data_IF_778391594564
#
_entry.id   IF_778391594564
#
_cell.length_a   1.000
_cell.length_b   1.000
_cell.length_c   1.000
_cell.angle_alpha   90.00
_cell.angle_beta   90.00
_cell.angle_gamma   90.00
#
_symmetry.space_group_name_H-M   'P 1'
#
loop_
_entity.id
_entity.type
_entity.pdbx_description
1 polymer ?
#
# COMPACT_ATOMS: atom_id res chain seq x y z
N UNK A 1 -38.88 -12.86 0.95
CA UNK A 1 -37.11 -12.34 1.30
C UNK A 1 -36.25 -11.57 0.64
N UNK A 2 -35.87 -10.34 1.00
CA UNK A 2 -34.49 -9.84 -0.59
C UNK A 2 -33.04 -11.12 -0.02
N UNK A 3 -32.39 -11.05 -1.22
CA UNK A 3 -31.20 -11.54 -0.98
C UNK A 3 -30.02 -10.72 -0.65
N UNK A 4 -29.30 -11.13 0.23
CA UNK A 4 -28.17 -10.19 0.88
C UNK A 4 -27.10 -9.58 -0.65
N UNK A 5 -26.74 -8.16 -0.27
CA UNK A 5 -26.31 -7.99 -1.77
C UNK A 5 -24.81 -9.17 -1.63
N UNK A 6 -23.99 -9.82 -0.54
CA UNK A 6 -22.66 -10.23 -0.45
C UNK A 6 -23.42 -11.94 -1.42
N UNK A 7 -24.23 -12.63 -1.18
CA UNK A 7 -25.02 -13.79 -1.52
C UNK A 7 -25.34 -13.44 -2.89
N UNK A 8 -25.85 -12.34 -3.29
CA UNK A 8 -25.64 -11.96 -4.57
C UNK A 8 -24.27 -11.77 -5.57
N UNK A 9 -23.50 -10.98 -4.91
CA UNK A 9 -22.25 -11.14 -5.45
C UNK A 9 -21.17 -12.24 -5.65
N UNK A 10 -21.82 -13.27 -4.96
CA UNK A 10 -20.87 -14.47 -4.28
C UNK A 10 -21.74 -15.34 -5.99
N UNK A 11 -22.87 -15.74 -6.00
CA UNK A 11 -23.79 -15.83 -7.02
C UNK A 11 -23.38 -15.63 -8.68
N UNK A 12 -22.78 -14.20 -8.46
CA UNK A 12 -22.58 -13.94 -9.72
C UNK A 12 -20.91 -13.99 -10.22
N UNK A 13 -20.16 -14.21 -9.08
CA UNK A 13 -19.04 -14.24 -9.60
C UNK A 13 -18.27 -15.81 -9.30
N UNK A 14 -19.42 -16.89 -8.99
CA UNK A 14 -19.48 -18.35 -9.60
C UNK A 14 -20.06 -18.36 -10.97
N UNK A 15 -20.82 -17.99 -11.53
CA UNK A 15 -21.51 -17.48 -13.01
C UNK A 15 -20.35 -16.65 -13.84
N UNK A 16 -19.14 -15.64 -13.35
CA UNK A 16 -18.29 -15.16 -14.33
C UNK A 16 -17.12 -16.19 -14.27
N UNK A 17 -16.27 -16.78 -13.24
CA UNK A 17 -14.92 -17.26 -12.87
C UNK A 17 -15.35 -18.76 -12.62
N UNK A 18 -16.49 -19.12 -12.64
CA UNK A 18 -16.53 -20.76 -11.80
C UNK A 18 -16.59 -21.90 -13.28
N UNK A 19 -16.63 -22.71 -12.70
CA UNK A 19 -16.30 -24.15 -13.41
C UNK A 19 -17.30 -23.81 -14.70
N UNK A 20 -18.41 -23.77 -14.57
CA UNK A 20 -19.93 -23.61 -15.35
C UNK A 20 -19.84 -21.93 -15.54
N UNK A 21 -18.73 -21.51 -15.89
CA UNK A 21 -19.26 -19.76 -16.62
C UNK A 21 -19.79 -19.52 -17.59
N UNK A 22 -21.45 -19.13 -17.45
CA UNK A 22 -22.36 -18.32 -18.13
C UNK A 22 -22.49 -17.01 -18.54
N UNK A 23 -22.03 -16.40 -17.33
CA UNK A 23 -22.15 -14.64 -17.44
C UNK A 23 -22.25 -14.18 -18.56
N UNK A 24 -21.32 -14.16 -19.91
CA UNK A 24 -21.33 -13.63 -20.64
C UNK A 24 -22.29 -13.90 -21.93
N UNK A 25 -23.41 -14.61 -21.67
CA UNK A 25 -24.94 -14.56 -22.64
C UNK A 25 -25.68 -13.67 -21.75
N UNK A 26 -25.40 -12.96 -20.74
CA UNK A 26 -26.30 -12.12 -19.59
C UNK A 26 -25.96 -10.96 -19.41
N UNK A 27 -25.67 -9.96 -20.04
CA UNK A 27 -25.14 -8.26 -20.12
C UNK A 27 -25.80 -7.71 -18.61
N UNK A 28 -27.01 -8.01 -18.35
CA UNK A 28 -27.52 -6.99 -17.17
C UNK A 28 -26.45 -7.64 -15.72
N UNK A 29 -26.08 -9.30 -15.89
CA UNK A 29 -25.96 -9.81 -14.44
C UNK A 29 -24.34 -9.49 -14.47
N UNK A 30 -23.65 -8.76 -15.84
CA UNK A 30 -22.49 -8.49 -15.65
C UNK A 30 -22.27 -7.34 -15.72
N UNK A 31 -23.23 -6.47 -15.53
CA UNK A 31 -23.05 -4.96 -15.25
C UNK A 31 -23.73 -4.96 -13.90
N UNK A 32 -24.70 -5.44 -13.47
CA UNK A 32 -25.04 -5.91 -11.87
C UNK A 32 -23.72 -6.30 -11.01
N UNK A 33 -22.51 -7.46 -11.29
CA UNK A 33 -21.84 -7.98 -11.02
C UNK A 33 -20.43 -6.71 -10.62
N UNK A 34 -20.02 -5.83 -11.37
CA UNK A 34 -19.33 -4.63 -11.75
C UNK A 34 -19.82 -3.76 -10.71
N UNK A 35 -20.93 -3.25 -10.24
CA UNK A 35 -21.49 -2.19 -9.50
C UNK A 35 -21.12 -3.10 -7.88
N UNK A 36 -21.35 -4.36 -7.80
CA UNK A 36 -21.10 -4.82 -6.64
C UNK A 36 -20.14 -5.29 -5.96
N UNK A 37 -18.97 -5.98 -7.33
CA UNK A 37 -17.64 -5.80 -6.96
C UNK A 37 -16.60 -3.93 -6.86
N UNK A 38 -17.50 -3.46 -7.42
CA UNK A 38 -17.09 -1.84 -6.89
C UNK A 38 -17.45 -1.23 -5.32
N UNK A 39 -19.03 -1.70 -5.17
CA UNK A 39 -19.02 -1.30 -3.37
C UNK A 39 -18.02 -2.34 -2.96
N UNK A 40 -17.95 -3.47 -2.92
CA UNK A 40 -16.91 -4.69 -2.34
C UNK A 40 -15.53 -4.01 -1.61
N UNK A 41 -14.87 -3.78 -3.12
CA UNK A 41 -13.72 -2.96 -2.78
C UNK A 41 -14.09 -1.59 -1.62
N UNK A 42 -14.84 -0.36 -2.14
CA UNK A 42 -14.66 0.56 -1.27
C UNK A 42 -15.47 -0.25 -0.04
N UNK A 43 -15.85 -1.12 0.53
CA UNK A 43 -15.90 -1.46 1.62
C UNK A 43 -14.93 -1.89 2.36
N UNK A 44 -14.18 -2.62 1.53
CA UNK A 44 -12.34 -3.49 2.11
C UNK A 44 -11.64 -2.32 2.23
N UNK A 45 -11.67 -1.22 1.74
CA UNK A 45 -11.09 -0.22 1.67
C UNK A 45 -11.23 0.65 2.67
N UNK A 46 -12.15 0.67 3.16
CA UNK A 46 -13.02 1.86 4.50
C UNK A 46 -12.51 0.62 5.59
N UNK A 47 -12.40 -0.81 5.50
CA UNK A 47 -12.16 -1.83 6.48
C UNK A 47 -10.86 -1.79 7.09
N UNK A 48 -10.17 -1.74 6.24
CA UNK A 48 -8.64 -1.40 5.78
C UNK A 48 -7.75 -0.37 6.43
N UNK A 49 -8.60 0.92 6.25
CA UNK A 49 -8.35 2.30 6.72
C UNK A 49 -8.47 2.10 8.26
N UNK A 50 -9.70 1.42 8.49
CA UNK A 50 -9.85 1.78 9.73
C UNK A 50 -9.15 0.20 11.09
N UNK A 51 -8.30 -0.26 10.59
CA UNK A 51 -7.27 -1.65 10.74
C UNK A 51 -6.14 -1.07 10.82
N UNK A 52 -5.71 0.19 10.17
CA UNK A 52 -4.17 0.72 10.20
C UNK A 52 -4.38 1.50 11.11
N UNK A 53 -5.33 2.46 11.47
CA UNK A 53 -5.61 3.40 12.60
C UNK A 53 -5.19 2.80 14.22
N UNK A 54 -5.00 1.89 14.20
CA UNK A 54 -5.15 0.77 15.94
C UNK A 54 -3.76 -0.18 15.48
N UNK A 55 -2.58 0.70 15.19
CA UNK A 55 -1.39 -0.57 15.31
C UNK A 55 -0.50 -0.72 16.47
N UNK A 56 -1.93 -1.64 17.06
CA UNK A 56 -1.72 -1.09 18.69
C UNK A 56 -2.33 -3.11 19.29
N UNK A 57 -3.33 -3.15 18.59
CA UNK A 57 -3.58 -4.93 19.60
C UNK A 57 -2.20 -5.66 19.41
N UNK A 58 -1.23 -5.09 20.67
CA UNK A 58 -0.65 -5.89 21.42
C UNK A 58 -0.83 -7.59 21.91
N UNK A 59 -0.56 -8.24 20.70
CA UNK A 59 -0.52 -9.83 21.76
C UNK A 59 -0.92 -9.86 22.87
N UNK A 60 -2.00 -10.02 23.79
CA UNK A 60 -2.12 -10.27 25.27
C UNK A 60 -0.84 -11.04 25.56
N UNK A 61 -0.18 -10.11 26.08
CA UNK A 61 1.26 -10.08 26.51
C UNK A 61 0.60 -11.04 27.89
N UNK A 62 1.41 -12.18 27.69
CA UNK A 62 1.28 -13.17 28.75
C UNK A 62 2.15 -13.21 29.24
N UNK A 63 1.92 -12.20 30.75
CA UNK A 63 2.98 -11.86 31.10
C UNK A 63 3.12 -13.03 32.32
N UNK A 64 4.36 -13.48 32.05
CA UNK A 64 5.04 -14.38 33.26
C UNK A 64 5.14 -13.85 34.43
N UNK A 65 4.26 -14.88 34.89
CA UNK A 65 3.80 -14.27 36.48
C UNK A 65 5.28 -14.67 37.30
N UNK A 66 6.19 -13.78 37.77
CA UNK A 66 7.04 -14.36 38.74
C UNK A 66 6.84 -15.11 39.65
N UNK A 67 7.43 -16.85 39.65
CA UNK A 67 7.41 -17.15 40.55
C UNK A 67 8.16 -17.06 41.89
N UNK A 68 7.16 -16.21 42.56
CA UNK A 68 8.14 -15.88 43.93
C UNK A 68 8.40 -16.90 44.81
N UNK A 69 9.96 -17.05 44.40
CA UNK A 69 10.87 -17.57 45.37
C UNK A 69 10.80 -17.87 46.89
N UNK A 70 10.50 -18.91 46.94
CA UNK A 70 9.65 -19.45 48.57
C UNK A 70 10.81 -19.17 49.65
N UNK A 71 11.47 -17.94 50.14
CA UNK A 71 12.50 -17.54 50.66
C UNK A 71 12.56 -16.31 51.40
N UNK A 72 11.46 -15.59 51.38
CA UNK A 72 11.28 -14.23 51.83
C UNK A 72 10.13 -13.91 53.30
N UNK A 73 9.68 -15.12 53.45
CA UNK A 73 8.25 -15.58 53.57
C UNK A 73 8.80 -15.09 55.59
N UNK A 74 9.83 -14.85 56.18
CA UNK A 74 10.20 -14.72 57.47
C UNK A 74 10.18 -13.77 57.95
N UNK A 75 10.03 -12.51 57.57
CA UNK A 75 10.48 -11.04 58.33
C UNK A 75 8.66 -10.54 57.91
N UNK A 76 7.79 -10.58 58.28
CA UNK A 76 6.35 -9.79 58.58
C UNK A 76 5.41 -10.42 59.49
N UNK A 77 5.37 -10.83 60.28
CA UNK A 77 4.16 -10.99 61.18
C UNK A 77 4.07 -10.09 62.71
N UNK A 78 3.31 -9.66 62.42
CA UNK A 78 2.46 -9.23 63.59
C UNK A 78 2.01 -8.23 63.19
N UNK A 79 0.24 -8.01 63.71
CA UNK A 79 -1.20 -7.58 63.59
C UNK A 79 -1.74 -7.85 62.12
N UNK A 80 -2.32 -8.85 62.58
CA UNK A 80 -3.65 -9.05 63.25
C UNK A 80 -5.09 -7.92 62.94
N UNK A 81 -5.96 -8.03 61.91
CA UNK A 81 -7.05 -8.51 62.01
C UNK A 81 -7.94 -8.94 60.70
N UNK A 82 -8.57 -9.78 60.79
CA UNK A 82 -9.55 -10.70 59.75
C UNK A 82 -11.15 -10.41 59.58
N UNK A 83 -11.83 -11.37 58.59
CA UNK A 83 -13.14 -10.94 58.34
C UNK A 83 -13.39 -10.23 56.83
N UNK A 84 -14.13 -10.15 55.67
CA UNK A 84 -14.85 -11.30 55.79
C UNK A 84 -14.85 -11.99 54.20
N UNK A 85 -15.51 -13.35 54.52
CA UNK A 85 -15.85 -13.38 53.02
C UNK A 85 -16.60 -13.13 51.75
N UNK A 86 -16.08 -13.59 50.19
CA UNK A 86 -17.08 -13.89 49.43
C UNK A 86 -16.32 -14.02 48.34
N UNK A 87 -16.22 -15.34 48.17
CA UNK A 87 -17.25 -16.59 47.32
C UNK A 87 -17.43 -15.96 45.98
N UNK A 88 -17.06 -16.28 44.70
CA UNK A 88 -17.58 -16.72 43.36
C UNK A 88 -16.54 -17.31 42.97
N UNK A 89 -16.67 -18.52 42.65
CA UNK A 89 -17.17 -19.67 41.87
C UNK A 89 -17.72 -19.44 40.57
N UNK A 90 -17.11 -20.32 40.32
CA UNK A 90 -17.38 -20.47 38.27
C UNK A 90 -16.30 -19.95 37.46
N UNK A 91 -15.13 -20.79 36.93
CA UNK A 91 -15.87 -22.28 36.32
C UNK A 91 -14.36 -22.33 35.55
N UNK A 92 -14.25 -24.08 35.96
CA UNK A 92 -12.88 -24.93 35.33
C UNK A 92 -13.32 -25.20 34.05
N UNK A 93 -13.77 -24.45 32.63
CA UNK A 93 -13.86 -25.28 31.44
C UNK A 93 -12.14 -26.21 31.45
N UNK A 94 -12.37 -27.36 31.71
CA UNK A 94 -11.70 -28.21 30.50
C UNK A 94 -11.59 -28.50 29.14
N UNK A 95 -10.61 -28.02 28.46
CA UNK A 95 -10.89 -28.23 26.60
C UNK A 95 -9.56 -28.79 26.10
N UNK A 96 -9.61 -30.00 26.94
CA UNK A 96 -8.49 -31.31 25.92
C UNK A 96 -8.18 -31.56 24.60
N UNK A 97 -7.59 -30.95 23.55
CA UNK A 97 -7.36 -32.17 22.37
C UNK A 97 -8.44 -31.57 21.06
N UNK A 98 -7.63 -30.94 20.08
CA UNK A 98 -7.12 -32.18 19.01
C UNK A 98 -6.53 -31.55 18.12
N UNK A 99 -5.93 -32.15 17.30
CA UNK A 99 -5.25 -32.23 16.02
C UNK A 99 -4.11 -31.61 15.53
N UNK A 100 -2.49 -32.01 15.85
CA UNK A 100 -1.71 -31.75 14.77
C UNK A 100 -2.10 -32.30 13.43
N UNK A 101 -2.89 -31.40 12.72
CA UNK A 101 -2.19 -31.75 10.95
C UNK A 101 -1.18 -31.42 10.52
N UNK A 102 -0.20 -32.05 10.61
CA UNK A 102 1.04 -32.05 9.56
C UNK A 102 0.81 -31.72 7.97
N UNK A 103 0.47 -31.06 7.87
CA UNK A 103 0.13 -30.60 6.02
C UNK A 103 1.80 -30.51 5.48
N UNK A 104 2.29 -31.41 4.47
CA UNK A 104 3.32 -31.85 3.92
C UNK A 104 3.38 -30.63 2.86
N UNK A 105 4.50 -30.15 2.49
CA UNK A 105 4.95 -29.32 1.41
C UNK A 105 4.43 -29.90 0.22
N UNK A 106 3.41 -29.71 -0.70
CA UNK A 106 3.85 -30.41 -2.09
C UNK A 106 4.70 -29.86 -2.94
N UNK A 107 5.78 -30.17 -3.03
CA UNK A 107 6.28 -29.95 -4.26
C UNK A 107 6.07 -30.26 -5.25
N UNK A 108 5.27 -28.87 -6.04
CA UNK A 108 4.94 -28.42 -7.11
C UNK A 108 6.43 -28.56 -8.51
N UNK A 109 6.98 -29.88 -9.07
CA UNK A 109 7.31 -29.75 -9.99
C UNK A 109 7.34 -28.98 -11.23
N UNK A 110 8.00 -27.61 -11.08
CA UNK A 110 7.70 -26.77 -12.53
C UNK A 110 8.01 -27.90 -13.65
N UNK A 111 7.48 -28.17 -14.82
CA UNK A 111 8.40 -28.67 -15.88
C UNK A 111 9.73 -27.37 -16.17
N UNK A 112 10.80 -28.04 -16.23
CA UNK A 112 12.01 -27.65 -16.90
C UNK A 112 11.53 -26.73 -18.61
N UNK A 113 11.82 -26.08 -18.81
CA UNK A 113 12.17 -25.38 -20.35
C UNK A 113 12.91 -26.16 -21.12
N UNK A 114 12.38 -26.93 -22.14
CA UNK A 114 13.23 -27.45 -23.11
C UNK A 114 13.99 -26.51 -24.08
N UNK A 115 15.24 -26.62 -23.47
CA UNK A 115 16.94 -25.97 -24.18
C UNK A 115 16.59 -26.89 -25.69
N UNK A 116 15.58 -26.37 -26.61
CA UNK A 116 16.16 -26.82 -27.85
C UNK A 116 17.65 -26.75 -28.38
N UNK A 117 18.65 -27.52 -28.09
CA UNK A 117 19.80 -27.72 -28.57
C UNK A 117 19.63 -27.41 -30.46
N UNK A 118 19.89 -26.26 -30.72
CA UNK A 118 20.42 -26.17 -31.86
C UNK A 118 21.76 -26.10 -32.15
N UNK A 119 22.89 -27.41 -32.36
CA UNK A 119 23.78 -27.66 -32.79
C UNK A 119 23.77 -27.81 -34.34
N UNK A 120 23.29 -26.72 -35.14
CA UNK A 120 23.71 -26.70 -36.23
C UNK A 120 25.18 -26.14 -36.85
N UNK A 121 25.79 -27.28 -37.04
CA UNK A 121 27.09 -26.72 -38.49
C UNK A 121 27.53 -25.95 -38.76
N UNK A 122 28.85 -25.70 -38.92
CA UNK A 122 29.37 -24.26 -39.67
C UNK A 122 29.89 -25.10 -40.79
N UNK A 123 29.30 -24.31 -41.96
CA UNK A 123 29.89 -24.46 -43.34
C UNK A 123 29.58 -23.09 -43.95
N UNK A 124 31.11 -22.65 -44.30
CA UNK A 124 31.74 -21.52 -45.17
C UNK A 124 31.24 -21.78 -46.29
N UNK A 125 31.14 -20.97 -47.05
CA UNK A 125 31.32 -20.93 -48.44
C UNK A 125 30.77 -19.58 -49.73
N UNK A 126 31.48 -19.01 -50.40
CA UNK A 126 31.47 -18.08 -50.87
C UNK A 126 30.65 -17.11 -51.51
N UNK A 127 30.47 -15.78 -51.78
CA UNK A 127 29.76 -14.80 -52.24
C UNK A 127 30.18 -14.79 -54.00
N UNK A 128 29.23 -14.78 -54.96
CA UNK A 128 29.59 -14.38 -56.00
C UNK A 128 28.70 -13.12 -56.21
N UNK A 129 28.93 -12.02 -57.30
CA UNK A 129 28.64 -10.69 -57.23
C UNK A 129 27.89 -11.36 -58.31
N UNK A 130 26.44 -11.09 -58.79
CA UNK A 130 26.12 -11.10 -60.21
C UNK A 130 24.28 -10.35 -60.18
N UNK A 131 24.36 -9.19 -60.01
CA UNK A 131 23.58 -9.10 -61.71
C UNK A 131 22.13 -8.81 -61.21
N UNK A 132 21.28 -7.81 -60.77
CA UNK A 132 20.72 -7.02 -62.06
C UNK A 132 20.12 -7.76 -62.37
N UNK A 133 18.28 -8.04 -62.20
CA UNK A 133 17.31 -7.81 -63.23
C UNK A 133 16.21 -8.74 -62.41
N UNK A 134 15.26 -7.43 -61.83
CA UNK A 134 14.30 -6.70 -62.16
C UNK A 134 12.90 -7.91 -62.64
N UNK A 135 11.87 -7.65 -61.71
CA UNK A 135 10.85 -8.81 -61.66
C UNK A 135 9.80 -8.21 -60.68
N UNK A 136 8.85 -7.25 -61.22
CA UNK A 136 7.84 -6.94 -60.89
C UNK A 136 6.43 -7.73 -59.80
N UNK A 137 6.44 -7.81 -58.98
CA UNK A 137 5.40 -8.15 -58.05
C UNK A 137 4.56 -7.23 -57.21
N UNK A 138 4.20 -6.36 -57.73
CA UNK A 138 3.27 -5.22 -57.35
C UNK A 138 1.88 -5.68 -56.44
N UNK A 139 1.42 -5.28 -55.69
CA UNK A 139 0.10 -4.90 -55.37
C UNK A 139 -0.59 -6.28 -55.19
N UNK A 140 -0.25 -6.49 -53.34
CA UNK A 140 -1.52 -7.15 -52.93
C UNK A 140 -0.84 -7.43 -51.65
N UNK A 141 -1.13 -5.82 -50.46
CA UNK A 141 -0.72 -6.21 -49.06
C UNK A 141 -0.75 -4.47 -48.64
N UNK A 142 -2.07 -3.76 -49.03
CA UNK A 142 -2.34 -2.64 -48.69
C UNK A 142 -3.90 -1.98 -48.58
N UNK A 143 -4.54 -3.15 -47.75
CA UNK A 143 -5.50 -2.23 -47.19
C UNK A 143 -6.04 -3.30 -46.12
N UNK A 144 -5.72 -3.42 -45.15
CA UNK A 144 -6.20 -3.71 -43.88
C UNK A 144 -5.49 -3.35 -43.21
N UNK A 145 -4.79 -2.46 -42.72
CA UNK A 145 -4.99 -1.34 -41.39
C UNK A 145 -5.38 -0.12 -41.59
N UNK A 146 -6.36 -0.32 -41.51
CA UNK A 146 -7.41 1.11 -41.48
C UNK A 146 -8.88 1.63 -40.94
N UNK A 147 -9.17 0.60 -39.97
CA UNK A 147 -10.29 0.15 -39.10
C UNK A 147 -9.84 -0.62 -38.31
N UNK A 148 -9.20 -0.32 -37.42
CA UNK A 148 -8.96 0.00 -35.85
C UNK A 148 -9.14 0.95 -35.04
N UNK A 149 -9.83 2.44 -35.34
CA UNK A 149 -9.79 3.04 -34.82
C UNK A 149 -9.44 2.75 -33.53
N UNK A 150 -8.58 3.87 -32.77
CA UNK A 150 -8.70 2.76 -30.95
C UNK A 150 -9.22 4.10 -30.65
N UNK A 151 -10.43 3.44 -30.52
CA UNK A 151 -11.46 4.06 -29.34
C UNK A 151 -11.01 4.04 -27.84
N UNK A 152 -9.54 4.25 -27.28
CA UNK A 152 -8.74 4.10 -26.09
C UNK A 152 -7.88 5.61 -26.22
N UNK A 153 -8.82 7.11 -27.00
CA UNK A 153 -7.65 8.07 -26.88
C UNK A 153 -8.65 8.77 -26.28
N UNK A 154 -10.11 8.57 -25.74
CA UNK A 154 -10.80 9.31 -25.03
C UNK A 154 -10.87 9.62 -23.16
N UNK A 155 -9.67 8.84 -22.89
CA UNK A 155 -9.76 9.74 -20.76
C UNK A 155 -8.20 10.10 -21.32
N UNK A 156 -7.70 11.31 -22.19
CA UNK A 156 -6.95 12.50 -22.20
C UNK A 156 -6.67 12.25 -20.12
N UNK A 157 -6.11 11.57 -19.70
CA UNK A 157 -5.77 11.30 -18.03
C UNK A 157 -5.75 13.00 -18.40
N UNK A 158 -6.31 13.34 -17.13
CA UNK A 158 -5.97 14.95 -16.23
C UNK A 158 -5.31 14.65 -15.88
N UNK A 159 -3.93 14.74 -15.99
CA UNK A 159 -2.96 14.21 -14.80
C UNK A 159 -3.10 15.47 -14.16
N UNK A 160 -3.59 14.83 -12.55
CA UNK A 160 -4.00 16.32 -11.30
C UNK A 160 -2.34 16.72 -11.59
N UNK A 161 -2.89 18.27 -11.60
CA UNK A 161 -2.50 19.53 -11.86
C UNK A 161 -1.41 19.23 -10.53
N UNK A 162 -0.37 19.63 -10.45
CA UNK A 162 0.48 19.65 -8.44
C UNK A 162 -0.18 21.03 -8.15
N UNK A 163 -0.59 20.85 -6.67
CA UNK A 163 -1.00 22.20 -5.72
C UNK A 163 0.19 23.20 -6.07
N UNK A 164 1.51 22.10 -5.46
CA UNK A 164 3.13 22.65 -5.23
C UNK A 164 3.90 21.71 -5.56
N UNK A 165 5.21 22.30 -6.44
CA UNK A 165 6.33 21.73 -7.00
C UNK A 165 7.42 21.87 -5.66
N UNK A 166 7.50 20.67 -5.05
CA UNK A 166 8.73 21.38 -3.81
C UNK A 166 10.12 21.35 -4.76
N UNK A 167 10.81 22.18 -4.26
CA UNK A 167 12.82 21.92 -5.37
C UNK A 167 13.72 21.61 -4.19
N UNK A 168 14.77 20.64 -4.68
CA UNK A 168 15.76 20.02 -3.45
C UNK A 168 16.21 21.84 -3.20
N UNK A 169 16.18 21.53 -1.58
CA UNK A 169 17.02 23.12 -1.21
C UNK A 169 18.46 22.33 -1.01
N UNK A 170 19.33 22.77 -1.94
CA UNK A 170 20.78 22.33 -2.15
C UNK A 170 21.15 21.75 -0.34
N UNK A 171 22.41 20.79 -1.15
CA UNK A 171 23.35 20.20 0.16
C UNK A 171 22.40 18.90 0.39
N UNK A 172 23.76 17.70 0.38
CA UNK A 172 23.16 16.67 1.77
C UNK A 172 22.51 16.95 2.63
N UNK A 173 21.83 16.13 3.38
CA UNK A 173 21.65 16.98 5.02
C UNK A 173 22.01 15.50 5.67
N UNK A 174 22.66 15.63 6.91
CA UNK A 174 22.96 14.03 7.50
C UNK A 174 21.66 14.12 8.12
N UNK A 175 20.76 13.10 8.16
CA UNK A 175 19.58 12.37 9.27
C UNK A 175 19.94 10.99 9.68
N UNK A 176 19.35 10.95 10.96
CA UNK A 176 20.00 9.65 10.93
C UNK A 176 18.67 8.51 10.54
N UNK A 177 17.64 8.76 10.07
CA UNK A 177 16.94 8.19 9.47
C UNK A 177 17.10 7.61 8.21
N UNK A 178 18.09 8.30 7.48
CA UNK A 178 18.94 7.77 6.13
C UNK A 178 20.07 7.64 6.16
N UNK A 179 20.80 6.63 5.80
CA UNK A 179 22.24 6.19 5.80
C UNK A 179 23.11 7.06 5.47
N UNK A 180 24.63 7.64 6.42
CA UNK A 180 25.31 8.67 6.04
C UNK A 180 25.65 9.06 4.79
N UNK A 181 25.64 6.75 3.99
CA UNK A 181 26.34 7.10 2.62
C UNK A 181 24.96 7.34 1.43
N UNK A 182 23.63 7.26 2.13
CA UNK A 182 22.35 7.31 1.18
C UNK A 182 22.19 8.90 0.13
N UNK A 183 22.75 9.64 0.88
CA UNK A 183 22.65 10.84 0.30
C UNK A 183 21.30 11.57 0.32
N UNK A 184 20.73 11.99 1.76
CA UNK A 184 19.65 12.33 1.83
C UNK A 184 19.18 13.33 1.20
N UNK A 185 18.72 14.17 0.35
CA UNK A 185 18.27 15.06 -0.15
C UNK A 185 17.40 15.80 0.72
N UNK A 186 17.06 16.93 1.09
CA UNK A 186 15.98 17.79 1.31
C UNK A 186 15.47 18.59 0.90
N UNK A 187 14.32 19.22 0.32
CA UNK A 187 13.53 19.49 -0.35
C UNK A 187 13.02 21.01 0.80
N UNK A 188 12.35 22.07 -0.49
CA UNK A 188 11.58 22.94 -0.13
C UNK A 188 10.71 22.65 1.52
N UNK A 189 10.47 22.98 2.49
CA UNK A 189 9.19 23.23 3.36
C UNK A 189 8.01 23.64 2.68
N UNK A 190 7.06 22.94 2.72
CA UNK A 190 5.90 22.89 2.64
C UNK A 190 4.60 23.40 3.87
N UNK A 191 4.58 24.62 3.85
CA UNK A 191 2.77 24.41 5.25
C UNK A 191 3.61 23.88 6.33
N UNK A 192 5.18 24.50 6.87
CA UNK A 192 6.19 23.84 7.70
C UNK A 192 6.54 22.68 7.98
N UNK A 193 5.65 21.87 6.84
CA UNK A 193 6.24 20.40 7.08
C UNK A 193 7.54 20.16 6.23
N UNK A 194 8.79 19.79 7.08
CA UNK A 194 9.59 19.51 6.09
C UNK A 194 9.91 17.90 5.36
N UNK A 195 10.08 17.88 4.07
CA UNK A 195 10.41 17.02 3.30
C UNK A 195 11.37 16.39 2.81
N UNK A 196 12.07 15.21 3.10
CA UNK A 196 12.90 14.41 2.98
C UNK A 196 12.95 13.32 2.25
N UNK A 197 13.99 12.87 1.37
CA UNK A 197 14.51 11.84 0.37
C UNK A 197 15.88 11.33 0.62
N UNK A 198 15.93 10.05 0.69
CA UNK A 198 17.01 9.27 0.85
C UNK A 198 17.08 7.40 0.86
N UNK A 199 18.25 6.72 0.46
CA UNK A 199 17.73 5.78 0.41
C UNK A 199 18.10 5.02 2.04
N UNK A 200 17.86 3.59 1.98
CA UNK A 200 17.40 3.44 3.39
C UNK A 200 18.11 1.89 3.38
N UNK A 201 19.83 1.52 4.03
CA UNK A 201 19.95 0.44 3.83
C UNK A 201 18.97 -1.32 3.81
N UNK A 202 18.08 -1.16 4.41
CA UNK A 202 17.51 -1.67 4.82
C UNK A 202 16.31 -1.95 3.92
N UNK A 203 16.00 -1.11 2.93
CA UNK A 203 14.73 -1.33 1.86
C UNK A 203 15.48 -0.81 0.40
N UNK A 204 15.28 -1.91 -0.53
CA UNK A 204 15.59 -1.36 -1.92
C UNK A 204 14.85 -0.52 -2.81
N UNK A 205 15.67 1.00 -2.50
CA UNK A 205 14.35 2.15 -3.20
C UNK A 205 15.01 3.79 -2.51
N UNK A 206 14.24 4.90 -3.22
CA UNK A 206 14.48 5.96 -2.32
C UNK A 206 13.13 5.65 -1.49
N UNK A 207 13.19 6.21 -0.63
CA UNK A 207 12.06 6.46 0.30
C UNK A 207 11.93 8.14 0.69
N UNK A 208 11.05 8.53 0.83
CA UNK A 208 10.12 9.98 1.22
C UNK A 208 9.74 9.45 2.29
N UNK A 209 10.25 10.92 3.22
CA UNK A 209 9.86 11.09 4.89
C UNK A 209 9.32 12.30 4.89
N UNK A 210 8.14 12.41 5.58
CA UNK A 210 7.99 13.63 6.06
C UNK A 210 7.71 13.76 7.32
N UNK A 211 8.52 15.37 7.84
CA UNK A 211 8.20 15.67 9.54
C UNK A 211 7.57 16.65 9.51
N UNK A 212 6.70 16.61 10.45
CA UNK A 212 6.03 17.73 11.14
C UNK A 212 5.79 17.81 12.40
N UNK A 213 5.63 19.18 12.89
CA UNK A 213 5.94 19.36 14.39
C UNK A 213 3.98 18.94 14.97
N UNK A 214 3.93 18.46 16.08
CA UNK A 214 2.46 18.10 16.52
C UNK A 214 2.14 19.66 17.50
N UNK A 215 3.17 20.14 17.47
CA UNK A 215 2.41 21.34 18.34
C UNK A 215 2.00 21.09 20.07
N UNK A 216 2.23 19.95 20.08
CA UNK A 216 1.56 19.85 21.67
C UNK A 216 3.03 19.55 22.50
N UNK A 217 3.70 19.84 21.84
CA UNK A 217 5.11 19.91 22.82
C UNK A 217 5.00 21.35 24.21
N UNK A 218 4.85 20.62 25.69
CA UNK A 218 5.30 21.68 26.16
C UNK A 218 6.50 22.31 25.87
N UNK A 219 6.71 23.77 25.84
CA UNK A 219 8.12 24.43 25.59
C UNK A 219 8.72 23.85 27.15
N UNK A 220 9.87 23.43 26.69
CA UNK A 220 10.97 22.46 27.70
C UNK A 220 10.74 21.35 27.68
N UNK A 221 10.31 20.28 27.07
CA UNK A 221 10.11 18.78 27.05
C UNK A 221 11.76 18.54 26.35
N UNK A 222 12.63 18.88 25.53
CA UNK A 222 13.48 18.38 24.82
C UNK A 222 13.19 17.35 23.80
N UNK A 223 12.31 16.94 23.87
CA UNK A 223 11.91 15.58 22.93
C UNK A 223 10.99 16.06 21.83
N UNK A 224 11.40 16.22 21.00
CA UNK A 224 10.75 16.84 19.40
C UNK A 224 9.47 16.33 19.15
N UNK A 225 8.24 16.69 19.59
CA UNK A 225 6.65 16.27 20.28
C UNK A 225 6.36 15.90 18.55
N UNK A 226 7.01 15.63 17.73
CA UNK A 226 6.62 15.63 15.88
C UNK A 226 6.62 14.48 15.59
N UNK A 227 5.50 14.14 14.41
CA UNK A 227 5.09 13.00 13.74
C UNK A 227 6.16 12.93 12.54
N UNK A 228 6.16 11.71 12.39
CA UNK A 228 6.79 11.44 10.45
C UNK A 228 5.92 10.55 10.31
N UNK A 229 5.75 10.23 9.10
CA UNK A 229 5.21 9.65 8.00
C UNK A 229 6.37 9.66 6.63
N UNK A 230 6.59 7.72 6.61
CA UNK A 230 7.53 7.92 5.03
C UNK A 230 6.84 6.33 4.41
N UNK A 231 7.55 6.45 3.04
CA UNK A 231 6.95 5.68 2.19
C UNK A 231 8.25 5.59 1.36
N UNK A 232 8.21 4.22 0.77
CA UNK A 232 9.12 4.10 -0.03
C UNK A 232 9.26 3.46 -1.77
N UNK A 233 9.37 4.17 -2.04
CA UNK A 233 9.57 3.39 -3.74
C UNK A 233 9.78 1.95 -4.33
N UNK A 234 9.11 1.51 -4.55
CA UNK A 234 9.31 -0.01 -5.56
C UNK A 234 10.21 0.06 -6.83
N UNK A 235 11.34 -0.37 -7.07
CA UNK A 235 11.47 -0.56 -8.29
C UNK A 235 10.74 0.17 -9.46
N UNK A 236 11.30 1.01 -10.33
CA UNK A 236 10.40 2.00 -11.23
C UNK A 236 9.30 2.71 -10.73
N UNK A 237 9.51 2.81 -9.58
CA UNK A 237 7.85 4.06 -9.00
C UNK A 237 8.73 4.49 -7.96
N UNK A 238 8.01 5.85 -8.13
CA UNK A 238 8.75 7.24 -7.04
C UNK A 238 8.24 6.71 -5.66
N UNK A 239 8.46 6.80 -4.29
CA UNK A 239 7.77 7.40 -3.05
C UNK A 239 6.87 7.91 -3.40
N UNK A 240 5.70 7.58 -2.46
CA UNK A 240 4.62 8.60 -2.72
C UNK A 240 3.91 8.54 -1.16
N UNK A 241 3.57 9.33 -0.59
CA UNK A 241 3.42 9.66 0.94
C UNK A 241 1.94 10.32 0.68
N UNK A 242 0.78 9.64 1.68
CA UNK A 242 -0.33 10.61 1.59
C UNK A 242 -0.50 10.99 3.76
N UNK A 243 -0.45 12.03 3.35
CA UNK A 243 -1.09 12.56 5.28
C UNK A 243 -2.21 13.49 4.88
N UNK A 244 -2.86 12.86 6.34
CA UNK A 244 -4.14 14.02 6.67
C UNK A 244 -4.19 15.22 6.61
N UNK A 245 -5.10 16.32 6.41
CA UNK A 245 -4.52 17.62 6.49
C UNK A 245 -4.88 18.10 7.89
N UNK A 246 -5.59 17.35 8.69
CA UNK A 246 -5.46 17.12 9.96
C UNK A 246 -4.07 16.70 11.23
N UNK A 247 -2.93 16.38 10.62
CA UNK A 247 -2.09 15.72 11.52
C UNK A 247 -1.14 16.77 11.05
N UNK A 248 -1.08 17.44 10.23
CA UNK A 248 -0.22 18.77 9.75
C UNK A 248 -0.46 20.27 10.55
N UNK A 249 -2.09 20.46 10.63
CA UNK A 249 -2.60 21.14 10.82
C UNK A 249 -2.38 22.63 11.68
N UNK A 250 -1.30 21.71 13.29
CA UNK A 250 -0.71 22.38 13.64
C UNK A 250 0.59 23.55 13.00
N UNK A 251 0.81 23.42 11.95
CA UNK A 251 1.75 23.94 11.33
C UNK A 251 1.08 24.64 10.15
N UNK A 252 0.03 25.09 9.71
CA UNK A 252 -0.45 25.49 8.39
C UNK A 252 -0.27 27.52 9.22
N UNK A 253 0.05 28.07 8.26
CA UNK A 253 0.68 29.26 8.25
C UNK A 253 -0.82 29.80 7.63
N UNK A 254 -1.43 29.46 6.54
CA UNK A 254 -2.29 29.81 6.14
C UNK A 254 -3.87 28.87 5.64
N UNK A 255 -4.81 28.72 7.12
CA UNK A 255 -5.67 28.18 7.15
C UNK A 255 -6.87 28.33 6.31
N UNK A 256 -6.72 29.27 5.61
CA UNK A 256 -8.03 29.76 4.91
C UNK A 256 -7.97 28.64 3.33
N UNK A 257 -6.74 29.23 2.97
CA UNK A 257 -6.57 28.49 1.94
C UNK A 257 -6.87 26.36 1.95
N UNK A 258 -7.20 26.02 2.91
CA UNK A 258 -7.03 24.72 3.43
C UNK A 258 -8.04 24.00 4.74
N UNK A 259 -9.18 24.85 4.34
CA UNK A 259 -10.16 24.50 5.08
C UNK A 259 -11.20 22.93 4.54
N UNK A 260 -11.19 23.48 3.21
CA UNK A 260 -11.95 22.26 2.33
C UNK A 260 -10.22 21.05 2.09
N UNK A 261 -9.35 20.96 2.47
CA UNK A 261 -8.19 20.08 1.98
C UNK A 261 -8.55 18.79 3.03
N UNK A 262 -8.52 17.96 2.67
CA UNK A 262 -8.70 16.38 3.31
C UNK A 262 -7.24 15.72 3.97
N UNK A 263 -6.26 15.35 2.68
CA UNK A 263 -5.60 15.52 2.84
C UNK A 263 -4.24 16.22 2.28
N UNK A 264 -3.24 15.83 1.86
CA UNK A 264 -2.13 15.98 0.74
C UNK A 264 -1.37 14.77 0.51
N UNK A 265 -0.95 14.58 -0.90
CA UNK A 265 -0.10 13.23 -1.64
C UNK A 265 0.95 14.24 -1.51
N UNK A 266 2.25 13.62 -1.41
CA UNK A 266 3.39 13.78 -1.62
C UNK A 266 4.23 12.96 -2.51
N UNK A 267 4.57 12.94 -4.14
CA UNK A 267 5.14 12.30 -4.17
C UNK A 267 6.82 12.91 -5.34
N UNK A 268 7.52 11.63 -5.23
CA UNK A 268 8.76 12.04 -5.64
C UNK A 268 9.37 11.87 -7.11
N UNK A 269 8.83 12.19 -7.91
CA UNK A 269 8.92 12.68 -9.64
C UNK A 269 10.18 13.17 -9.89
N UNK A 270 11.00 12.55 -11.15
CA UNK A 270 11.81 13.44 -11.82
C UNK A 270 12.88 14.21 -10.89
N UNK A 271 13.27 14.18 -9.35
CA UNK A 271 13.67 14.53 -8.51
C UNK A 271 13.23 15.95 -7.94
N UNK A 272 12.02 15.82 -7.59
CA UNK A 272 11.10 16.74 -7.84
C UNK A 272 9.74 16.48 -6.43
N UNK A 273 9.22 16.91 -5.62
CA UNK A 273 8.50 16.62 -4.99
C UNK A 273 7.25 17.19 -5.36
N UNK A 274 6.42 16.67 -5.43
CA UNK A 274 5.06 16.85 -6.19
C UNK A 274 3.99 16.88 -4.85
N UNK A 275 3.32 17.80 -4.62
CA UNK A 275 2.33 17.73 -3.66
C UNK A 275 0.42 17.74 -4.56
N UNK A 276 -0.10 17.27 -4.26
CA UNK A 276 -1.60 16.95 -4.23
C UNK A 276 -2.26 17.40 -3.28
N UNK A 277 -3.49 17.70 -3.27
CA UNK A 277 -4.19 18.23 -2.14
C UNK A 277 -5.92 17.07 -2.55
N UNK A 278 -6.20 16.54 -1.61
CA UNK A 278 -7.36 15.93 -1.89
C UNK A 278 -8.51 16.83 -0.96
N UNK A 279 -9.57 16.96 -2.17
CA UNK A 279 -10.54 18.33 -1.23
C UNK A 279 -11.67 17.01 -1.49
N UNK A 280 -12.51 17.79 -0.25
CA UNK A 280 -13.46 16.94 0.30
C UNK A 280 -14.54 17.05 -1.21
N UNK A 281 -15.51 16.11 -1.39
CA UNK A 281 -16.45 16.17 -2.21
C UNK A 281 -17.53 17.48 -1.61
N UNK A 282 -18.03 17.85 -2.15
CA UNK A 282 -19.12 19.10 -1.93
C UNK A 282 -20.54 17.49 -1.50
N UNK A 283 -20.75 17.83 -0.25
CA UNK A 283 -22.44 16.89 -0.43
C UNK A 283 -23.38 16.93 -0.71
N UNK A 284 -23.30 17.10 -1.75
CA UNK A 284 -24.21 17.03 -2.96
C UNK A 284 -26.18 16.43 -2.46
N UNK A 285 -26.01 16.30 -1.19
CA UNK A 285 -27.23 15.71 -1.04
C UNK A 285 -28.28 16.35 -0.20
N UNK A 286 -28.12 17.99 0.27
CA UNK A 286 -28.76 18.97 0.56
C UNK A 286 -29.60 18.97 -0.73
N UNK A 287 -30.59 18.95 -1.94
CA UNK A 287 -31.08 19.21 -3.20
C UNK A 287 -32.55 18.41 -2.89
#
# INVERSE_FOLDING_TARGET
MAESPDDELSRLRARAYGANADIAHDPDALERLRILEARAREGARLTAASREVFPGAVSPITVPVPELSAGDAARLRTAADPSTSERSDRGVVDSSASASLSAGPASVVLPAPETLDARGSVARAPRPRWGLLAGVAAVSAAVTAAIAVPLTMGTASSTPRPYAVLAPTGGLVEDEEFSLDGGAQRYEDFLGVRVISGRVDAVSGTCLIIRYDSGSGSPGSGSPTGGSRGGCGAPGFGPVVDIAAREIAGNIVDEEALQDAEGFRFALEDGEVRVYVSIAEPDTSES
#
